data_IF_220233195719
#
_entry.id   IF_220233195719
#
_cell.length_a   1.000
_cell.length_b   1.000
_cell.length_c   1.000
_cell.angle_alpha   90.00
_cell.angle_beta   90.00
_cell.angle_gamma   90.00
#
_symmetry.space_group_name_H-M   'P 1'
#
loop_
_entity.id
_entity.type
_entity.pdbx_description
1 polymer ?
#
# COMPACT_ATOMS: atom_id res chain seq x y z
N UNK A 1 6.45 11.09 3.03
CA UNK A 1 7.10 10.66 3.43
C UNK A 1 7.08 10.06 4.95
N UNK A 2 6.09 10.87 5.83
CA UNK A 2 5.74 9.89 7.31
C UNK A 2 5.09 8.48 7.06
N UNK A 3 4.96 7.60 5.76
CA UNK A 3 4.15 6.52 6.39
C UNK A 3 5.55 5.70 5.94
N UNK A 4 6.53 6.23 5.39
CA UNK A 4 8.27 5.45 5.38
C UNK A 4 8.56 5.80 6.55
N UNK A 5 8.75 6.39 7.64
CA UNK A 5 9.13 6.68 8.59
C UNK A 5 8.24 5.97 9.79
N UNK A 6 6.63 5.84 9.98
CA UNK A 6 5.90 5.04 10.21
C UNK A 6 6.57 3.89 10.47
N UNK A 7 6.44 3.31 9.25
CA UNK A 7 6.55 1.43 8.96
C UNK A 7 8.31 1.31 8.84
N UNK A 8 9.05 2.20 9.08
CA UNK A 8 10.28 1.96 9.54
C UNK A 8 10.82 2.20 10.73
N UNK A 9 10.16 3.12 11.51
CA UNK A 9 10.16 2.72 12.64
C UNK A 9 9.49 1.92 13.97
N UNK A 10 8.36 1.31 13.17
CA UNK A 10 7.32 -0.03 13.84
C UNK A 10 8.19 -1.13 13.78
N UNK A 11 8.61 -1.39 12.89
CA UNK A 11 9.80 -2.02 11.94
C UNK A 11 10.78 -2.08 12.94
N UNK A 12 11.74 -1.09 13.47
CA UNK A 12 13.07 -1.36 14.12
C UNK A 12 12.39 -1.46 15.66
N UNK A 13 11.12 -0.65 16.17
CA UNK A 13 10.45 -1.17 17.54
C UNK A 13 10.56 -2.35 17.69
N UNK A 14 10.07 -3.35 16.81
CA UNK A 14 9.96 -4.71 16.53
C UNK A 14 10.91 -5.60 16.71
N UNK A 15 12.12 -5.08 16.12
CA UNK A 15 13.74 -5.91 16.27
C UNK A 15 14.14 -5.40 17.84
N UNK A 16 13.71 -4.60 18.74
CA UNK A 16 14.29 -4.11 19.97
C UNK A 16 15.43 -3.18 19.86
N UNK A 17 15.01 -2.53 18.95
CA UNK A 17 16.08 -1.02 18.51
C UNK A 17 15.68 -0.28 19.70
N UNK A 18 16.31 0.42 20.43
CA UNK A 18 16.43 1.39 20.91
C UNK A 18 16.10 2.60 20.43
N UNK A 19 15.04 3.68 20.14
CA UNK A 19 14.89 5.08 19.58
C UNK A 19 13.79 5.54 20.25
N UNK A 20 13.36 7.17 19.44
CA UNK A 20 12.22 8.02 19.92
C UNK A 20 12.00 7.66 18.18
N UNK A 21 11.28 6.82 17.73
CA UNK A 21 11.08 6.66 16.27
C UNK A 21 9.29 7.58 15.89
N UNK A 22 8.99 8.17 17.08
CA UNK A 22 7.63 8.77 16.78
C UNK A 22 6.67 7.99 15.78
N UNK A 23 6.60 6.98 15.66
CA UNK A 23 5.74 5.93 14.67
C UNK A 23 4.44 6.58 14.59
N UNK A 24 3.88 6.49 15.65
CA UNK A 24 2.58 7.00 16.06
C UNK A 24 2.20 8.48 15.50
N UNK A 25 2.92 9.18 15.22
CA UNK A 25 2.71 10.79 15.42
C UNK A 25 3.04 11.13 13.58
N UNK A 26 4.27 10.00 13.36
CA UNK A 26 4.13 10.29 11.52
C UNK A 26 3.42 9.12 11.04
N UNK A 27 2.26 8.44 11.62
CA UNK A 27 0.74 7.70 11.21
C UNK A 27 -0.06 8.57 11.40
N UNK A 28 -0.11 9.46 12.03
CA UNK A 28 -1.43 10.33 12.33
C UNK A 28 -0.97 11.76 11.28
N UNK A 29 -0.13 11.88 11.13
CA UNK A 29 0.18 12.89 10.00
C UNK A 29 -0.04 12.42 8.81
N UNK A 30 0.49 11.25 8.44
CA UNK A 30 -0.04 10.35 6.99
C UNK A 30 -1.70 10.49 7.12
N UNK A 31 -1.75 10.02 7.92
CA UNK A 31 -3.51 9.94 7.36
C UNK A 31 -4.53 10.85 7.60
N UNK A 32 -3.75 12.34 8.25
CA UNK A 32 -4.24 13.54 8.03
C UNK A 32 -4.36 13.87 6.56
N UNK A 33 -3.66 13.26 5.34
CA UNK A 33 -3.66 13.44 4.46
C UNK A 33 -3.97 12.76 3.32
N UNK A 34 -4.97 11.38 3.72
CA UNK A 34 -4.93 10.10 3.07
C UNK A 34 -6.17 10.52 2.01
N UNK A 35 -7.28 11.64 2.64
CA UNK A 35 -8.32 11.65 1.78
C UNK A 35 -8.44 12.25 0.50
N UNK A 36 -7.14 13.48 0.55
CA UNK A 36 -6.40 13.82 -0.69
C UNK A 36 -5.80 13.12 -1.08
N UNK A 37 -4.86 12.42 -1.00
CA UNK A 37 -4.48 11.51 -1.83
C UNK A 37 -4.79 10.68 -2.11
N UNK A 38 -5.87 10.21 -2.13
CA UNK A 38 -6.78 9.17 -2.24
C UNK A 38 -7.51 10.07 -3.59
N UNK A 39 -8.13 11.13 -3.40
CA UNK A 39 -8.89 11.98 -4.39
C UNK A 39 -7.85 11.99 -5.95
N UNK A 40 -6.86 12.29 -5.75
CA UNK A 40 -5.96 11.79 -7.28
C UNK A 40 -6.27 10.87 -8.11
N UNK A 41 -6.93 9.77 -6.93
CA UNK A 41 -7.15 8.15 -7.78
C UNK A 41 -5.58 8.21 -8.84
N UNK A 42 -4.54 8.04 -8.67
CA UNK A 42 -3.27 7.94 -8.78
C UNK A 42 -2.20 6.89 -8.69
N UNK A 43 -1.03 6.81 -9.45
CA UNK A 43 -0.13 5.62 -8.87
C UNK A 43 0.45 6.36 -7.20
N UNK A 44 0.25 7.10 -6.77
CA UNK A 44 1.14 7.51 -5.89
C UNK A 44 -0.26 6.92 -4.79
N UNK A 45 -1.76 7.32 -4.83
CA UNK A 45 -2.90 6.59 -4.13
C UNK A 45 -2.37 5.34 -4.12
N UNK A 46 -2.31 4.58 -4.97
CA UNK A 46 -2.18 3.20 -4.61
C UNK A 46 -0.67 2.68 -3.83
N UNK A 47 0.63 3.23 -4.20
CA UNK A 47 1.75 3.20 -3.42
C UNK A 47 1.31 3.79 -1.60
N UNK A 48 0.44 4.64 -1.58
CA UNK A 48 0.68 5.13 -0.04
C UNK A 48 -0.66 3.95 0.61
N UNK A 49 -1.65 3.43 0.00
CA UNK A 49 -2.49 2.74 0.31
C UNK A 49 -1.75 1.25 0.34
N UNK A 50 -1.20 0.77 -0.31
CA UNK A 50 0.10 -0.18 -0.20
C UNK A 50 0.57 0.08 1.30
N UNK A 51 1.44 1.12 1.45
CA UNK A 51 2.57 1.52 3.07
C UNK A 51 1.37 1.53 4.03
N UNK A 52 -0.23 1.78 3.92
CA UNK A 52 -0.44 1.56 4.83
C UNK A 52 -1.68 0.12 5.12
N UNK A 53 -1.57 -0.73 4.03
CA UNK A 53 -1.83 -2.16 4.30
C UNK A 53 -0.54 -2.73 4.95
N UNK A 54 0.88 -2.19 4.65
CA UNK A 54 2.37 -2.61 5.33
C UNK A 54 1.94 -2.47 6.49
N UNK A 55 1.85 -0.93 6.81
CA UNK A 55 2.08 -0.44 8.68
C UNK A 55 0.54 -1.36 9.34
N UNK A 56 -0.18 -1.37 8.60
CA UNK A 56 -1.69 -1.80 9.42
C UNK A 56 -1.45 -3.26 10.22
N UNK A 57 -0.70 -3.81 9.11
CA UNK A 57 -0.22 -5.36 9.76
C UNK A 57 1.09 -5.62 10.67
N UNK A 58 1.31 -4.50 11.18
CA UNK A 58 2.29 -4.24 12.40
C UNK A 58 1.65 -3.63 13.79
N UNK A 59 0.71 -2.82 13.26
CA UNK A 59 0.01 -1.92 13.81
C UNK A 59 -1.30 -2.14 13.23
N UNK A 60 -2.15 -3.10 14.13
CA UNK A 60 -3.48 -3.04 13.21
C UNK A 60 -4.20 -1.33 14.05
N UNK A 61 -4.99 -0.52 13.17
CA UNK A 61 -5.62 -0.02 13.60
C UNK A 61 -6.47 0.93 11.66
N UNK A 62 -7.52 1.48 12.04
CA UNK A 62 -8.51 1.47 10.91
C UNK A 62 -9.20 0.27 10.57
N UNK A 63 -9.38 0.93 9.20
CA UNK A 63 -9.98 0.11 8.68
C UNK A 63 -8.73 -1.77 8.24
N UNK A 64 -8.08 -1.72 8.83
CA UNK A 64 -6.95 -2.73 8.76
C UNK A 64 -6.64 -3.01 7.17
N UNK A 65 -5.69 -4.08 7.25
CA UNK A 65 -4.93 -4.18 6.07
C UNK A 65 -5.39 -4.66 4.75
N UNK A 66 -6.42 -5.75 4.64
CA UNK A 66 -7.62 -6.20 4.07
C UNK A 66 -8.45 -5.00 3.09
N UNK A 67 -8.88 -4.33 3.76
CA UNK A 67 -9.59 -2.99 3.57
C UNK A 67 -8.39 -1.97 2.54
N UNK A 68 -7.45 -1.62 3.29
CA UNK A 68 -6.85 -0.92 2.30
C UNK A 68 -6.16 -1.29 1.29
N UNK A 69 -6.00 -3.04 1.24
CA UNK A 69 -5.08 -3.56 0.19
C UNK A 69 -6.58 -3.73 -0.93
N UNK A 70 -7.85 -3.72 -0.71
CA UNK A 70 -8.47 -4.30 -1.43
C UNK A 70 -8.93 -2.57 -2.08
N UNK A 71 -8.49 -1.56 -1.56
CA UNK A 71 -8.93 0.14 -2.38
C UNK A 71 -7.83 -0.25 -3.34
N UNK A 72 -6.73 -0.37 -3.04
CA UNK A 72 -5.00 -0.60 -3.15
C UNK A 72 -5.49 -1.41 -4.82
N UNK A 73 -5.81 -2.19 -4.74
CA UNK A 73 -6.36 -3.60 -5.98
C UNK A 73 -6.88 -2.41 -6.79
N UNK A 74 -8.51 -2.13 -6.29
CA UNK A 74 -9.55 -1.64 -7.36
C UNK A 74 -8.84 -0.56 -7.85
N UNK A 75 -7.93 0.46 -7.12
CA UNK A 75 -7.15 1.28 -8.37
C UNK A 75 -6.40 1.04 -8.93
N UNK A 76 -5.62 0.06 -8.39
CA UNK A 76 -4.73 -0.83 -9.94
C UNK A 76 -5.86 -1.38 -11.18
N UNK A 77 -6.69 -1.69 -10.94
CA UNK A 77 -7.87 -1.83 -12.00
C UNK A 77 -7.99 -0.94 -12.35
N UNK A 78 -8.55 0.20 -11.90
CA UNK A 78 -8.83 1.33 -13.14
C UNK A 78 -8.13 2.19 -13.57
N UNK A 79 -7.32 1.89 -13.21
CA UNK A 79 -5.70 2.43 -13.49
C UNK A 79 -4.91 1.54 -14.76
N UNK A 80 -5.81 0.28 -15.05
CA UNK A 80 -5.23 -0.47 -15.39
C UNK A 80 -3.80 -1.48 -15.51
N UNK A 81 -3.26 -1.10 -14.62
CA UNK A 81 -2.18 -2.05 -14.29
C UNK A 81 -2.22 -3.59 -14.44
N UNK A 82 -3.57 -3.91 -14.33
CA UNK A 82 -3.40 -5.52 -14.35
C UNK A 82 -3.24 -5.81 -16.00
N UNK A 83 -3.47 -5.02 -17.06
CA UNK A 83 -3.34 -5.54 -18.01
C UNK A 83 -1.75 -4.90 -18.82
N UNK A 84 -1.83 -5.96 -19.57
CA UNK A 84 -0.64 -5.97 -20.47
C UNK A 84 -0.32 -5.03 -21.70
N UNK A 85 -0.61 -3.92 -21.33
CA UNK A 85 -0.68 -2.97 -22.46
C UNK A 85 0.72 -2.49 -22.83
N UNK A 86 1.02 -2.17 -24.27
CA UNK A 86 2.68 -1.82 -24.27
C UNK A 86 2.01 -0.01 -23.99
N UNK A 87 2.83 0.67 -22.85
CA UNK A 87 2.77 1.95 -22.45
C UNK A 87 3.09 3.10 -23.47
N UNK A 88 2.86 3.00 -24.70
CA UNK A 88 3.24 4.02 -25.92
C UNK A 88 3.99 5.21 -24.42
N UNK A 89 4.81 5.94 -25.23
CA UNK A 89 5.57 7.50 -24.42
C UNK A 89 5.64 7.31 -22.88
N UNK A 90 5.77 5.76 -22.39
CA UNK A 90 6.53 5.90 -20.81
C UNK A 90 7.75 5.10 -21.52
N UNK A 91 8.67 5.87 -20.44
CA UNK A 91 9.91 5.51 -19.94
C UNK A 91 10.00 3.71 -19.51
N UNK A 92 11.33 3.02 -20.02
CA UNK A 92 11.06 1.59 -19.43
C UNK A 92 10.62 1.64 -18.04
N UNK A 93 11.73 2.49 -16.86
CA UNK A 93 11.45 2.56 -15.75
C UNK A 93 9.68 3.04 -15.42
N UNK A 94 9.16 3.33 -15.74
CA UNK A 94 7.92 3.94 -15.59
C UNK A 94 7.18 2.76 -15.69
N UNK A 95 7.06 2.18 -17.15
CA UNK A 95 6.51 0.93 -17.25
C UNK A 95 6.86 -0.35 -16.40
N UNK A 96 7.67 -0.30 -15.60
CA UNK A 96 8.35 -1.21 -14.78
C UNK A 96 8.15 -1.00 -13.81
N UNK A 97 7.82 0.00 -12.95
CA UNK A 97 7.44 0.25 -11.82
C UNK A 97 5.86 0.31 -11.86
N UNK A 98 5.32 0.35 -12.51
CA UNK A 98 4.05 0.00 -12.40
C UNK A 98 3.04 -1.42 -12.88
N UNK A 99 4.25 -2.39 -13.22
CA UNK A 99 4.48 -4.04 -12.95
C UNK A 99 4.36 -3.99 -11.69
N UNK A 100 5.47 -3.56 -11.00
CA UNK A 100 5.80 -3.83 -9.92
C UNK A 100 5.34 -3.26 -8.69
N UNK A 101 4.21 -2.18 -8.46
CA UNK A 101 3.30 -2.09 -7.94
C UNK A 101 2.02 -3.13 -8.12
N UNK A 102 1.21 -2.78 -9.06
CA UNK A 102 0.33 -3.93 -9.17
C UNK A 102 0.82 -5.46 -8.89
N UNK A 103 2.14 -6.37 -9.41
CA UNK A 103 2.09 -7.13 -8.45
C UNK A 103 2.44 -7.19 -6.95
N UNK A 104 3.24 -6.62 -6.46
CA UNK A 104 2.91 -6.45 -4.99
C UNK A 104 1.34 -6.01 -4.68
N UNK A 105 0.87 -5.24 -4.60
CA UNK A 105 -0.90 -5.12 -4.82
C UNK A 105 -1.42 -6.14 -4.51
N UNK A 106 -1.11 -7.52 -5.34
CA UNK A 106 -1.58 -8.60 -6.15
C UNK A 106 -1.26 -9.71 -4.99
N UNK A 107 -0.02 -9.68 -4.52
CA UNK A 107 0.95 -10.66 -3.47
C UNK A 107 0.16 -10.00 -2.16
N UNK A 108 -0.06 -9.29 -2.27
CA UNK A 108 -0.31 -8.47 -0.42
C UNK A 108 -1.53 -8.63 -0.74
N UNK A 109 -2.82 -8.47 -1.58
CA UNK A 109 -3.90 -9.28 -1.21
C UNK A 109 -4.27 -10.27 -0.96
N UNK A 110 -3.59 -11.26 -1.79
CA UNK A 110 -4.01 -12.62 -1.41
C UNK A 110 -3.38 -13.04 -0.56
N UNK A 111 -2.00 -12.79 0.37
CA UNK A 111 -1.59 -13.45 1.65
C UNK A 111 -2.63 -12.57 2.80
N UNK A 112 -3.17 -11.22 2.48
CA UNK A 112 -3.96 -10.72 3.68
C UNK A 112 -5.38 -11.40 3.83
N UNK A 113 -5.38 -11.55 2.61
CA UNK A 113 -7.21 -12.60 2.02
C UNK A 113 -6.82 -13.74 2.49
N UNK A 114 -5.47 -14.79 2.61
CA UNK A 114 -5.52 -16.18 3.11
C UNK A 114 -5.51 -16.15 4.72
N UNK A 115 -4.72 -15.48 5.01
CA UNK A 115 -4.79 -15.03 6.81
C UNK A 115 -6.04 -14.94 7.38
N UNK A 116 -6.83 -13.84 6.93
CA UNK A 116 -7.95 -13.49 7.59
C UNK A 116 -9.05 -14.45 6.77
N UNK A 117 -9.21 -15.25 5.94
CA UNK A 117 -9.82 -15.96 5.61
C UNK A 117 -11.34 -15.24 4.90
N UNK A 118 -10.87 -14.42 4.13
CA UNK A 118 -11.52 -13.49 3.52
C UNK A 118 -11.20 -13.37 1.88
N UNK A 119 -12.22 -12.85 1.08
CA UNK A 119 -12.31 -13.47 -0.57
C UNK A 119 -10.87 -12.55 -1.31
N UNK A 120 -10.65 -12.70 -2.23
CA UNK A 120 -9.28 -12.34 -2.98
C UNK A 120 -10.30 -10.67 -3.79
N UNK A 121 -9.37 -9.79 -3.98
CA UNK A 121 -9.90 -8.82 -5.09
C UNK A 121 -9.71 -9.34 -6.51
N UNK A 122 -9.24 -10.11 -6.68
CA UNK A 122 -9.05 -10.58 -8.12
C UNK A 122 -9.43 -11.80 -7.84
N UNK A 123 -10.56 -12.76 -8.73
CA UNK A 123 -11.02 -14.33 -8.65
C UNK A 123 -10.10 -14.73 -10.20
N UNK A 124 -9.08 -16.04 -9.93
CA UNK A 124 -8.19 -16.35 -10.78
C UNK A 124 -8.89 -17.77 -10.98
#
# INVERSE_FOLDING_TARGET
LHLVYATGGRFLETTGQPGMFYTEEHHVVALSHLDEVVAYQDMRSVEVLLLLSIHSLRAPRGPGAWSYVGIAMRLCISLGLHRKQRRRGKSFADAEMCKRVFWVTYCLDRQVSIILGRPFAISD
#
